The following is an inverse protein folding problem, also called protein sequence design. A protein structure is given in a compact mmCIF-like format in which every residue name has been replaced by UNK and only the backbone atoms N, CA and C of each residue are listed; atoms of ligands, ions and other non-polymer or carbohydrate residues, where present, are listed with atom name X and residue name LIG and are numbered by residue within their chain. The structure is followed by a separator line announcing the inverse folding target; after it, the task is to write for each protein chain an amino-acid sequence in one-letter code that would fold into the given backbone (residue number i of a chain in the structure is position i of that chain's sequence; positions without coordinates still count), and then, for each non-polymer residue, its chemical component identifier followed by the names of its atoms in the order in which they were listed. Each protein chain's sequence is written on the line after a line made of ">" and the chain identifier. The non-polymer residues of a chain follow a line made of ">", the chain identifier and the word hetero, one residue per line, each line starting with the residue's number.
data_IF_751741259995
#
_entry.id   IF_751741259995
#
_cell.length_a   1.000
_cell.length_b   1.000
_cell.length_c   1.000
_cell.angle_alpha   90.00
_cell.angle_beta   90.00
_cell.angle_gamma   90.00
#
_symmetry.space_group_name_H-M   'P 1'
#
loop_
_entity.id
_entity.type
_entity.pdbx_description
1 polymer ?
#
# COMPACT_ATOMS: atom_id res chain seq x y z
N UNK A 1 3.24 -2.77 19.57
CA UNK A 1 3.23 -4.15 18.29
C UNK A 1 2.89 -5.52 18.87
N UNK A 2 4.09 -6.28 19.39
CA UNK A 2 4.35 -7.22 19.82
C UNK A 2 3.25 -7.57 21.03
N UNK A 3 3.68 -6.98 21.98
CA UNK A 3 3.04 -6.83 23.21
C UNK A 3 1.47 -6.75 22.90
N UNK A 4 0.76 -6.29 22.08
CA UNK A 4 -0.70 -6.20 21.92
C UNK A 4 -1.29 -6.51 20.52
N UNK A 5 -0.62 -8.18 20.42
CA UNK A 5 -1.36 -8.67 19.02
C UNK A 5 -1.44 -7.40 17.36
N UNK A 6 -0.90 -6.37 17.50
CA UNK A 6 -0.68 -5.84 16.29
C UNK A 6 -0.25 -5.66 15.27
N UNK A 7 -0.57 -6.24 14.27
CA UNK A 7 0.53 -6.61 13.02
C UNK A 7 0.76 -5.69 11.91
N UNK A 8 -0.21 -4.59 12.13
CA UNK A 8 0.00 -3.29 11.06
C UNK A 8 -0.17 -2.12 11.60
N UNK A 9 0.83 -0.61 11.76
CA UNK A 9 0.64 0.34 11.81
C UNK A 9 0.86 0.97 10.83
N UNK A 10 -0.16 2.34 11.16
CA UNK A 10 0.31 3.30 9.83
C UNK A 10 1.22 4.58 11.16
N UNK A 11 2.17 4.62 10.11
CA UNK A 11 2.59 6.13 11.22
C UNK A 11 2.96 7.45 10.40
N UNK A 12 2.30 8.37 11.20
CA UNK A 12 2.42 9.97 10.50
C UNK A 12 2.92 10.48 11.32
N UNK A 13 3.66 11.79 10.30
CA UNK A 13 4.86 12.17 11.09
C UNK A 13 4.85 13.76 9.95
N UNK A 14 5.06 15.00 10.87
CA UNK A 14 5.16 16.34 10.39
C UNK A 14 6.05 15.93 9.66
N UNK A 15 7.14 16.05 10.34
CA UNK A 15 8.78 16.54 8.78
C UNK A 15 9.56 14.95 9.04
N UNK A 16 10.23 15.07 7.58
CA UNK A 16 10.74 13.84 7.46
C UNK A 16 11.54 13.02 8.56
N UNK A 17 11.28 12.10 8.62
CA UNK A 17 12.69 10.73 9.50
C UNK A 17 14.20 10.96 9.13
N UNK A 18 14.90 11.25 10.62
CA UNK A 18 16.32 10.97 10.16
C UNK A 18 16.88 9.75 9.81
N UNK A 19 17.80 10.00 8.77
CA UNK A 19 17.78 8.44 7.62
C UNK A 19 18.27 7.54 9.34
N UNK A 20 18.38 7.33 9.97
CA UNK A 20 18.67 6.27 11.19
C UNK A 20 17.25 5.34 11.40
N UNK A 21 16.58 6.44 12.21
CA UNK A 21 14.74 6.16 11.89
C UNK A 21 14.65 5.63 10.79
N UNK A 22 14.26 6.06 9.79
CA UNK A 22 14.31 5.52 8.10
C UNK A 22 14.43 4.02 7.82
N UNK A 23 15.99 3.72 8.41
CA UNK A 23 16.20 2.39 7.97
C UNK A 23 15.72 1.45 8.98
N UNK A 24 15.48 1.88 10.41
CA UNK A 24 15.15 0.69 11.55
C UNK A 24 13.73 0.29 11.16
N UNK A 25 12.74 1.44 10.45
CA UNK A 25 11.32 1.12 10.07
C UNK A 25 11.57 0.54 8.65
N UNK A 26 12.73 0.63 7.96
CA UNK A 26 12.09 -0.40 6.67
C UNK A 26 13.06 -1.69 7.15
N UNK A 27 13.43 -2.12 7.99
CA UNK A 27 13.74 -3.25 8.79
C UNK A 27 12.72 -3.85 9.08
N UNK A 28 11.79 -2.93 10.07
CA UNK A 28 10.85 -3.72 10.76
C UNK A 28 9.28 -3.57 9.72
N UNK A 29 8.94 -4.69 8.47
CA UNK A 29 8.52 -4.30 7.08
C UNK A 29 7.33 -4.55 7.83
N UNK A 30 6.47 -4.53 8.61
CA UNK A 30 5.19 -4.33 9.70
C UNK A 30 4.58 -2.75 9.67
N UNK A 31 5.49 -2.13 9.39
CA UNK A 31 5.38 -0.29 9.12
C UNK A 31 5.06 0.66 8.01
N UNK A 32 3.86 0.86 7.75
CA UNK A 32 4.00 1.44 6.45
C UNK A 32 3.61 2.95 7.06
N UNK A 33 4.57 4.34 6.49
CA UNK A 33 4.92 5.34 7.17
C UNK A 33 4.11 6.83 5.88
N UNK A 34 3.76 7.32 6.24
CA UNK A 34 3.08 8.65 5.45
C UNK A 34 3.40 10.06 5.74
N UNK A 35 3.79 10.49 5.04
CA UNK A 35 4.05 12.29 5.65
C UNK A 35 2.75 12.54 5.54
N UNK A 36 2.34 13.18 6.49
CA UNK A 36 1.47 14.37 6.78
C UNK A 36 0.71 15.05 6.00
N UNK A 37 1.54 15.91 5.60
CA UNK A 37 0.83 16.58 4.32
C UNK A 37 0.58 15.90 2.91
N UNK A 38 0.82 14.35 2.79
CA UNK A 38 -0.01 13.50 1.68
C UNK A 38 -1.55 13.01 1.98
N UNK A 39 -1.86 12.77 3.58
CA UNK A 39 -2.66 12.50 4.32
C UNK A 39 -3.76 14.09 4.30
N UNK A 40 -3.34 15.35 3.59
CA UNK A 40 -4.51 16.53 3.75
C UNK A 40 -5.13 16.72 2.90
N UNK A 41 -5.06 15.34 1.47
CA UNK A 41 -5.90 15.54 0.26
C UNK A 41 -6.36 13.91 0.08
N UNK A 42 -7.32 13.57 0.19
CA UNK A 42 -7.88 12.03 -0.42
C UNK A 42 -7.71 12.30 -2.00
N UNK A 43 -6.69 11.42 -2.35
CA UNK A 43 -6.26 12.23 -3.79
C UNK A 43 -7.24 10.74 -4.83
N UNK A 44 -7.91 9.92 -3.90
CA UNK A 44 -8.93 8.89 -4.52
C UNK A 44 -10.13 9.53 -5.14
N UNK A 45 -10.41 10.52 -4.85
CA UNK A 45 -11.31 11.62 -5.44
C UNK A 45 -11.27 12.57 -6.34
N UNK A 46 -9.98 12.24 -7.29
CA UNK A 46 -9.07 13.06 -8.02
C UNK A 46 -9.44 12.64 -9.42
N UNK A 47 -10.15 14.08 -10.58
CA UNK A 47 -10.87 12.88 -11.64
C UNK A 47 -9.72 12.13 -12.36
N UNK A 48 -8.12 12.23 -12.01
CA UNK A 48 -7.05 11.36 -12.72
C UNK A 48 -6.74 10.03 -12.06
N UNK A 49 -7.23 9.91 -11.41
CA UNK A 49 -7.31 8.76 -10.67
C UNK A 49 -8.46 7.50 -10.91
N UNK A 50 -7.85 6.63 -11.65
CA UNK A 50 -9.05 5.71 -11.73
C UNK A 50 -9.45 5.03 -10.31
N UNK A 51 -11.01 4.36 -10.03
CA UNK A 51 -10.98 3.03 -8.61
C UNK A 51 -10.01 2.13 -9.30
N UNK A 52 -9.24 1.81 -8.23
CA UNK A 52 -8.62 0.62 -7.43
C UNK A 52 -9.37 -0.49 -6.79
N UNK A 53 -9.32 -1.31 -7.51
CA UNK A 53 -9.79 -2.90 -6.13
C UNK A 53 -8.56 -4.01 -6.30
N UNK A 54 -8.90 -4.37 -5.26
CA UNK A 54 -7.87 -4.86 -4.68
C UNK A 54 -8.85 -6.37 -5.32
N UNK A 55 -7.72 -7.52 -5.87
CA UNK A 55 -8.24 -8.57 -6.70
C UNK A 55 -7.61 -9.89 -5.26
N UNK A 56 -8.57 -10.79 -5.12
CA UNK A 56 -8.08 -11.70 -4.27
C UNK A 56 -7.30 -12.94 -5.49
N UNK A 57 -6.58 -13.87 -4.53
CA UNK A 57 -5.73 -14.76 -5.28
C UNK A 57 -6.29 -15.59 -6.09
N UNK A 58 -7.82 -15.72 -5.64
CA UNK A 58 -8.58 -16.61 -6.55
C UNK A 58 -9.25 -16.04 -7.85
N UNK A 59 -9.24 -14.29 -8.09
CA UNK A 59 -9.71 -13.42 -8.98
C UNK A 59 -8.39 -13.41 -10.04
N UNK A 60 -7.58 -13.13 -9.44
CA UNK A 60 -5.73 -13.42 -10.01
C UNK A 60 -6.35 -14.47 -10.78
N UNK A 61 -5.81 -15.59 -10.38
CA UNK A 61 -5.62 -16.94 -10.80
C UNK A 61 -6.68 -17.09 -12.34
N UNK A 62 -8.13 -16.49 -11.78
CA UNK A 62 -8.51 -16.89 -13.10
C UNK A 62 -8.43 -15.99 -14.02
N UNK A 63 -8.15 -14.55 -13.88
CA UNK A 63 -7.79 -13.65 -14.69
C UNK A 63 -6.43 -14.04 -15.43
N UNK A 64 -5.46 -14.58 -15.05
CA UNK A 64 -4.26 -15.11 -15.50
C UNK A 64 -4.46 -16.24 -16.67
N UNK A 65 -5.79 -17.42 -16.13
CA UNK A 65 -5.97 -18.41 -17.29
C UNK A 65 -6.53 -17.79 -18.12
N UNK A 66 -7.80 -16.96 -17.82
CA UNK A 66 -8.68 -16.07 -18.86
C UNK A 66 -7.62 -15.81 -20.08
N UNK A 67 -6.93 -14.71 -19.36
CA UNK A 67 -6.29 -13.96 -20.70
C UNK A 67 -4.94 -15.07 -21.19
N UNK A 68 -4.47 -16.31 -20.20
CA UNK A 68 -3.58 -16.90 -21.25
C UNK A 68 -1.83 -16.27 -20.54
N UNK A 69 -2.14 -15.64 -19.67
CA UNK A 69 -0.55 -14.34 -19.30
C UNK A 69 -0.15 -14.74 -17.99
N UNK A 70 1.13 -14.66 -17.94
CA UNK A 70 2.03 -15.07 -17.38
C UNK A 70 2.15 -13.95 -16.01
N UNK A 71 1.97 -13.93 -14.92
CA UNK A 71 2.23 -13.19 -13.69
C UNK A 71 2.74 -11.93 -13.90
N UNK A 72 4.14 -12.57 -15.01
CA UNK A 72 5.24 -11.25 -14.74
C UNK A 72 5.11 -10.32 -16.04
N UNK A 73 4.07 -10.74 -17.17
CA UNK A 73 3.29 -9.60 -17.74
C UNK A 73 2.31 -9.04 -17.48
N UNK A 74 1.79 -9.00 -15.96
CA UNK A 74 0.99 -8.65 -15.88
C UNK A 74 1.81 -6.87 -15.01
N UNK A 75 1.02 -5.48 -15.62
CA UNK A 75 1.72 -4.38 -15.25
C UNK A 75 1.42 -3.64 -13.78
N UNK A 76 2.34 -3.52 -13.19
CA UNK A 76 2.85 -3.30 -11.89
C UNK A 76 1.77 -1.74 -11.48
N UNK A 77 1.52 -1.71 -10.57
CA UNK A 77 0.71 -0.31 -9.94
C UNK A 77 2.14 0.45 -9.60
N UNK A 78 1.60 1.67 -10.13
CA UNK A 78 2.35 2.64 -9.33
C UNK A 78 2.73 2.71 -8.01
N UNK A 79 3.79 3.04 -7.69
CA UNK A 79 4.04 3.23 -6.24
C UNK A 79 3.47 3.77 -5.21
N UNK A 80 2.89 5.11 -5.99
CA UNK A 80 1.85 6.00 -5.25
C UNK A 80 0.55 5.35 -4.82
N UNK A 81 0.15 4.73 -5.90
CA UNK A 81 -1.25 3.76 -6.00
C UNK A 81 -0.77 2.19 -5.29
N UNK A 82 0.35 2.01 -5.16
CA UNK A 82 0.58 0.76 -3.78
C UNK A 82 0.23 0.91 -2.46
N UNK A 83 1.03 2.64 -2.24
CA UNK A 83 0.50 2.93 -1.15
C UNK A 83 -0.96 3.20 -0.15
N UNK A 84 -1.34 3.23 -1.35
CA UNK A 84 -2.54 3.86 -0.78
C UNK A 84 -4.14 2.51 -1.14
N UNK A 85 -3.22 1.37 -1.43
CA UNK A 85 -4.13 0.34 -1.84
C UNK A 85 -4.67 -0.69 -0.27
N UNK A 86 -3.77 -0.40 0.32
CA UNK A 86 -3.98 -0.92 1.62
C UNK A 86 -4.44 -0.24 2.45
N UNK A 87 -4.82 0.77 2.62
CA UNK A 87 -5.76 1.34 3.36
C UNK A 87 -7.03 0.78 4.13
N UNK A 88 -7.58 0.00 2.61
CA UNK A 88 -8.66 -0.88 2.64
C UNK A 88 -9.20 -2.22 3.47
N UNK A 89 -8.02 -2.79 3.57
CA UNK A 89 -7.84 -3.58 4.90
C UNK A 89 -7.83 -3.71 6.17
N UNK A 90 -8.85 -2.69 6.81
CA UNK A 90 -9.24 -2.46 8.49
C UNK A 90 -10.02 -2.92 8.49
N UNK A 91 -10.95 -3.66 8.26
CA UNK A 91 -11.85 -4.28 9.61
C UNK A 91 -11.15 -5.55 10.49
#
# INVERSE_FOLDING_TARGET
>A
MNSENVFRAILVFQQNLTPFASTCISEDSANFYLEEAELLINIKEHVLIPELQVLTDAEKKTLIERYTVKETQIIRPSETADRYVTYRFVL
#
